data_IF_664149981508
#
_entry.id   IF_664149981508
#
_cell.length_a   1.000
_cell.length_b   1.000
_cell.length_c   1.000
_cell.angle_alpha   90.00
_cell.angle_beta   90.00
_cell.angle_gamma   90.00
#
_symmetry.space_group_name_H-M   'P 1'
#
loop_
_entity.id
_entity.type
_entity.pdbx_description
1 polymer ?
#
# COMPACT_ATOMS: atom_id res chain seq x y z
N UNK A 1 9.27 -13.90 26.03
CA UNK A 1 8.52 -13.54 24.85
C UNK A 1 8.42 -11.79 25.20
N UNK A 2 7.93 -11.61 26.53
CA UNK A 2 7.85 -9.95 26.67
C UNK A 2 8.76 -9.23 25.49
N UNK A 3 9.84 -9.25 25.93
CA UNK A 3 11.25 -8.23 24.72
C UNK A 3 10.69 -8.61 23.14
N UNK A 4 10.01 -9.75 22.77
CA UNK A 4 9.40 -9.79 20.92
C UNK A 4 8.29 -9.19 21.01
N UNK A 5 7.33 -9.14 21.80
CA UNK A 5 6.01 -8.64 21.97
C UNK A 5 6.41 -7.05 22.01
N UNK A 6 7.14 -6.05 23.05
CA UNK A 6 7.17 -5.23 22.62
C UNK A 6 7.91 -4.20 21.82
N UNK A 7 9.25 -5.41 21.12
CA UNK A 7 9.62 -4.80 19.60
C UNK A 7 8.66 -5.22 18.57
N UNK A 8 7.57 -5.61 18.52
CA UNK A 8 6.46 -5.41 17.64
C UNK A 8 5.64 -4.77 17.71
N UNK A 9 5.40 -4.68 19.06
CA UNK A 9 4.29 -3.02 18.69
C UNK A 9 4.92 -2.06 18.48
N UNK A 10 5.81 -1.89 19.01
CA UNK A 10 6.95 -0.73 18.56
C UNK A 10 7.37 -0.67 16.88
N UNK A 11 7.64 -1.32 16.45
CA UNK A 11 7.47 -1.78 15.22
C UNK A 11 6.06 -1.44 14.42
N UNK A 12 4.62 -1.97 14.82
CA UNK A 12 3.69 -1.84 14.26
C UNK A 12 3.49 -0.47 14.29
N UNK A 13 3.35 0.38 16.18
CA UNK A 13 3.28 1.65 16.11
C UNK A 13 3.86 2.97 14.99
N UNK A 14 5.33 2.66 14.67
CA UNK A 14 6.63 3.14 13.75
C UNK A 14 5.66 2.96 12.24
N UNK A 15 5.76 1.67 12.15
CA UNK A 15 4.50 1.41 10.67
C UNK A 15 3.71 2.64 10.28
N UNK A 16 2.92 2.68 11.27
CA UNK A 16 1.29 3.15 11.19
C UNK A 16 2.02 4.74 11.16
N UNK A 17 2.84 4.72 11.93
CA UNK A 17 2.64 6.33 11.98
C UNK A 17 3.53 7.01 10.63
N UNK A 18 4.19 6.49 9.82
CA UNK A 18 5.13 6.78 8.83
C UNK A 18 3.97 5.97 7.58
N UNK A 19 2.98 5.21 7.45
CA UNK A 19 2.04 5.42 6.71
C UNK A 19 0.79 6.61 6.46
N UNK A 20 0.47 6.64 7.91
CA UNK A 20 -0.04 7.72 8.23
C UNK A 20 0.48 9.17 7.84
N UNK A 21 1.61 9.49 7.84
CA UNK A 21 2.07 10.78 7.26
C UNK A 21 1.78 11.01 5.65
N UNK A 22 1.80 9.69 4.97
CA UNK A 22 1.73 9.77 3.28
C UNK A 22 0.33 9.54 3.02
N UNK A 23 -0.57 9.08 4.15
CA UNK A 23 -2.03 8.72 3.78
C UNK A 23 -2.89 9.52 4.24
N UNK A 24 -2.46 10.55 4.93
CA UNK A 24 -3.20 11.94 5.33
C UNK A 24 -2.74 13.42 4.62
N UNK A 25 -1.64 13.32 3.45
CA UNK A 25 -1.09 14.13 2.75
C UNK A 25 -2.43 14.86 2.13
N UNK A 26 -2.47 16.00 2.80
CA UNK A 26 -3.62 17.19 2.35
C UNK A 26 -2.83 17.66 0.74
N UNK A 27 -4.39 17.90 -0.19
CA UNK A 27 -3.88 18.36 -1.35
C UNK A 27 -3.66 17.47 -2.42
N UNK A 28 -3.47 16.41 -1.61
CA UNK A 28 -3.21 14.85 -3.01
C UNK A 28 -4.51 13.78 -3.01
N UNK A 29 -5.24 13.86 -3.70
CA UNK A 29 -5.97 12.53 -4.16
C UNK A 29 -5.45 11.06 -2.92
N UNK A 30 -6.65 10.68 -3.13
CA UNK A 30 -6.60 9.49 -2.74
C UNK A 30 -5.85 8.22 -3.46
N UNK A 31 -5.95 8.15 -4.97
CA UNK A 31 -4.97 7.69 -5.92
C UNK A 31 -3.33 7.89 -5.71
N UNK A 32 -3.21 9.56 -5.75
CA UNK A 32 -1.97 9.77 -5.42
C UNK A 32 -0.99 9.48 -4.03
N UNK A 33 -1.77 9.28 -2.77
CA UNK A 33 -1.89 8.93 -1.83
C UNK A 33 -1.11 7.53 -1.73
N UNK A 34 -2.50 6.47 -2.40
CA UNK A 34 -2.16 5.07 -2.31
C UNK A 34 -0.34 5.09 -3.48
N UNK A 35 -0.36 5.86 -4.51
CA UNK A 35 0.97 5.56 -5.12
C UNK A 35 2.27 5.69 -4.38
N UNK A 36 1.88 6.71 -3.75
CA UNK A 36 2.84 7.15 -2.68
C UNK A 36 3.65 6.02 -1.68
N UNK A 37 2.81 5.45 -1.16
CA UNK A 37 2.86 4.69 -0.02
C UNK A 37 3.68 3.36 -1.00
N UNK A 38 3.19 2.84 -2.45
CA UNK A 38 3.91 1.75 -2.72
C UNK A 38 4.71 2.10 -3.36
N UNK A 39 5.23 3.60 -3.90
CA UNK A 39 6.06 3.99 -3.83
C UNK A 39 7.49 3.94 -2.87
N UNK A 40 6.94 4.33 -1.87
CA UNK A 40 7.61 3.81 -0.38
C UNK A 40 8.17 2.70 0.11
N UNK A 41 7.68 1.70 -0.76
CA UNK A 41 7.72 0.20 -0.39
C UNK A 41 8.85 -0.24 -1.21
N UNK A 42 9.27 0.54 -2.27
CA UNK A 42 10.18 0.21 -3.55
C UNK A 42 11.44 1.09 -2.79
N UNK A 43 11.31 2.48 -2.46
CA UNK A 43 12.46 3.50 -1.80
C UNK A 43 11.94 4.64 -1.35
N UNK A 44 11.96 4.61 -0.17
CA UNK A 44 11.78 5.98 0.68
C UNK A 44 13.40 6.22 1.34
N UNK A 45 13.39 7.63 0.73
CA UNK A 45 14.43 8.86 0.92
C UNK A 45 15.05 8.85 2.45
N UNK A 46 14.25 8.47 3.47
CA UNK A 46 14.22 8.62 4.83
C UNK A 46 15.26 7.46 5.16
N UNK A 47 14.63 6.38 5.10
CA UNK A 47 15.19 4.70 5.49
C UNK A 47 15.29 3.85 4.54
N UNK A 48 15.45 4.00 3.40
CA UNK A 48 15.37 2.94 2.44
C UNK A 48 14.16 2.36 1.96
N UNK A 49 13.55 1.13 1.16
CA UNK A 49 12.36 0.94 0.44
C UNK A 49 12.22 0.18 1.50
N UNK A 50 10.52 0.43 2.20
CA UNK A 50 10.20 -0.24 3.40
C UNK A 50 9.85 -1.90 3.47
N UNK A 51 10.18 -2.38 2.08
CA UNK A 51 9.90 -3.76 1.68
C UNK A 51 11.27 -4.79 2.55
N UNK A 52 12.54 -3.70 2.37
CA UNK A 52 13.56 -4.28 3.33
C UNK A 52 13.82 -4.47 4.71
N UNK A 53 12.66 -3.43 5.46
CA UNK A 53 12.44 -3.29 6.72
C UNK A 53 11.21 -3.93 7.28
N UNK A 54 10.41 -5.06 6.47
CA UNK A 54 9.04 -5.46 6.77
C UNK A 54 8.99 -6.87 7.44
N UNK A 55 8.63 -6.65 9.26
CA UNK A 55 8.86 -7.56 9.77
C UNK A 55 7.80 -8.85 9.57
N UNK A 56 6.57 -8.15 8.67
CA UNK A 56 5.67 -9.51 8.25
C UNK A 56 6.28 -10.10 7.70
N UNK A 57 6.85 -9.99 6.87
CA UNK A 57 7.58 -10.48 5.67
C UNK A 57 8.66 -11.46 5.72
N UNK A 58 9.34 -10.88 7.22
CA UNK A 58 11.11 -11.46 7.82
C UNK A 58 10.50 -12.78 9.00
N UNK A 59 9.64 -12.64 10.06
CA UNK A 59 9.03 -13.30 10.63
C UNK A 59 7.81 -13.67 10.96
N UNK A 60 6.85 -13.25 10.06
CA UNK A 60 5.35 -13.81 10.02
C UNK A 60 5.02 -15.24 10.53
N UNK A 61 5.72 -16.12 9.22
CA UNK A 61 5.92 -17.33 9.74
C UNK A 61 6.21 -18.05 10.38
N UNK A 62 7.33 -17.82 10.91
CA UNK A 62 8.35 -18.15 12.39
C UNK A 62 7.65 -17.80 13.50
N UNK A 63 7.01 -16.46 13.66
CA UNK A 63 6.38 -16.04 14.99
C UNK A 63 5.19 -17.13 14.89
N UNK A 64 4.04 -17.57 14.06
CA UNK A 64 2.63 -17.88 13.80
C UNK A 64 2.63 -19.48 14.46
N UNK A 65 3.94 -20.12 14.40
CA UNK A 65 3.94 -21.14 15.38
C UNK A 65 4.68 -21.10 16.75
N UNK A 66 5.54 -20.25 16.74
CA UNK A 66 6.40 -19.66 18.27
C UNK A 66 5.32 -19.14 19.33
N UNK A 67 4.34 -17.98 18.79
CA UNK A 67 3.98 -17.30 20.19
C UNK A 67 2.82 -16.76 19.93
N UNK A 68 1.82 -17.40 20.16
CA UNK A 68 0.49 -16.61 20.05
C UNK A 68 0.20 -15.30 20.32
N UNK A 69 0.70 -14.60 21.41
CA UNK A 69 1.01 -13.21 21.76
C UNK A 69 1.28 -12.10 20.51
N UNK A 70 2.70 -12.88 20.29
CA UNK A 70 3.55 -12.04 19.32
C UNK A 70 2.93 -12.32 17.37
N UNK A 71 1.98 -13.29 17.49
CA UNK A 71 1.34 -13.26 16.13
C UNK A 71 -0.04 -12.57 16.51
N UNK A 72 -0.69 -12.67 17.58
CA UNK A 72 -1.86 -11.49 17.15
C UNK A 72 -1.13 -10.46 17.49
N UNK A 73 0.00 -9.72 17.55
CA UNK A 73 0.00 -8.55 17.73
C UNK A 73 0.31 -7.67 16.40
N UNK A 74 1.16 -8.60 15.29
CA UNK A 74 1.40 -8.72 14.01
C UNK A 74 0.08 -8.96 13.09
N UNK A 75 -0.58 -9.50 13.49
CA UNK A 75 -2.24 -9.78 12.79
C UNK A 75 -2.62 -8.83 12.91
N UNK A 76 -2.86 -8.42 14.20
CA UNK A 76 -4.11 -6.57 14.27
C UNK A 76 -3.04 -5.33 13.37
N UNK A 77 -2.09 -5.46 13.58
CA UNK A 77 -1.50 -4.70 13.06
C UNK A 77 -1.38 -4.53 11.16
N UNK A 78 -1.39 -5.38 11.13
CA UNK A 78 -1.72 -6.02 9.32
C UNK A 78 -3.40 -5.74 9.27
N UNK A 79 -4.07 -6.01 9.98
CA UNK A 79 -5.70 -5.29 10.06
C UNK A 79 -6.09 -4.44 10.22
N UNK A 80 -5.26 -3.34 11.06
CA UNK A 80 -5.39 -1.71 10.83
C UNK A 80 -4.56 -1.26 10.06
N UNK A 81 -3.86 -1.82 9.16
CA UNK A 81 -3.27 -0.90 7.70
C UNK A 81 -3.72 -1.43 7.06
N UNK A 82 -4.33 -2.81 6.56
CA UNK A 82 -5.23 -2.98 5.75
C UNK A 82 -6.95 -2.07 5.50
N UNK A 83 -7.04 -1.61 6.86
CA UNK A 83 -8.80 -0.85 7.25
C UNK A 83 -8.03 0.41 6.31
N UNK A 84 -7.16 0.91 6.99
CA UNK A 84 -6.52 1.83 6.84
C UNK A 84 -6.20 2.00 5.12
N UNK A 85 -5.84 1.47 4.48
CA UNK A 85 -5.96 1.70 2.99
C UNK A 85 -6.85 1.27 2.05
N UNK A 86 -7.69 0.71 2.72
CA UNK A 86 -9.68 0.70 2.54
C UNK A 86 -9.89 1.85 2.42
N UNK A 87 -9.87 2.37 3.38
CA UNK A 87 -10.54 4.12 4.03
C UNK A 87 -9.57 4.80 2.83
N UNK A 88 -8.53 4.93 2.09
CA UNK A 88 -7.90 6.06 1.51
C UNK A 88 -8.64 5.20 0.04
N UNK A 89 -8.87 4.03 -0.22
CA UNK A 89 -9.19 3.50 -1.43
C UNK A 89 -10.64 4.18 -1.64
N UNK A 90 -11.61 4.52 -0.08
CA UNK A 90 -13.16 4.78 -0.40
C UNK A 90 -13.01 5.89 -0.04
N UNK A 91 -11.93 7.12 -0.15
CA UNK A 91 -11.64 8.41 -0.18
C UNK A 91 -11.09 8.91 -1.72
N UNK A 92 -10.35 8.14 -2.22
CA UNK A 92 -10.25 8.04 -3.49
C UNK A 92 -11.22 7.89 -4.64
N UNK A 93 -12.68 6.77 -4.13
CA UNK A 93 -13.79 7.12 -5.04
C UNK A 93 -14.33 8.17 -5.07
N UNK A 94 -14.26 8.67 -3.75
CA UNK A 94 -14.87 9.87 -3.32
C UNK A 94 -14.38 10.88 -4.06
N UNK A 95 -13.59 11.31 -4.06
CA UNK A 95 -12.75 12.37 -4.93
C UNK A 95 -12.50 12.09 -6.16
N UNK A 96 -13.25 11.29 -6.75
CA UNK A 96 -13.20 10.76 -8.05
C UNK A 96 -11.58 9.72 -8.93
N UNK A 97 -10.48 10.30 -8.26
CA UNK A 97 -9.26 9.56 -8.49
C UNK A 97 -9.18 8.22 -8.84
N UNK A 98 -10.22 7.25 -8.21
CA UNK A 98 -10.25 6.29 -8.31
C UNK A 98 -12.05 5.11 -8.62
N UNK A 99 -11.77 4.10 -9.43
CA UNK A 99 -13.25 4.22 -9.89
C UNK A 99 -14.10 3.29 -8.94
N UNK A 100 -15.28 3.64 -8.72
CA UNK A 100 -16.23 3.18 -7.98
C UNK A 100 -16.39 1.81 -8.08
N UNK A 101 -16.03 1.07 -9.01
CA UNK A 101 -16.21 -0.05 -8.85
C UNK A 101 -15.07 -1.29 -8.04
N UNK A 102 -14.49 -0.08 -7.96
CA UNK A 102 -13.50 -0.61 -7.08
C UNK A 102 -13.89 -1.43 -5.28
N UNK A 103 -14.00 -2.63 -5.02
CA UNK A 103 -14.03 -2.63 -3.58
C UNK A 103 -13.38 -2.39 -2.74
N UNK A 104 -13.45 -1.54 -1.87
CA UNK A 104 -12.05 -1.03 -0.88
C UNK A 104 -11.34 -2.30 0.00
N UNK A 105 -12.17 -2.81 0.88
CA UNK A 105 -11.64 -4.09 1.60
C UNK A 105 -10.88 -5.03 0.70
N UNK A 106 -11.53 -5.19 -0.31
CA UNK A 106 -10.52 -6.12 -1.03
C UNK A 106 -9.92 -6.02 -1.68
N UNK A 107 -9.46 -4.78 -2.38
CA UNK A 107 -8.58 -4.47 -2.96
C UNK A 107 -7.12 -3.87 -1.89
N UNK A 108 -8.18 -3.04 -0.97
CA UNK A 108 -6.61 -3.07 -0.37
C UNK A 108 -6.15 -4.54 0.66
N UNK A 109 -6.78 -5.85 0.95
CA UNK A 109 -5.98 -6.45 1.09
C UNK A 109 -5.51 -7.70 -0.18
N UNK A 110 -6.12 -7.60 -0.82
CA UNK A 110 -5.37 -8.24 -2.26
C UNK A 110 -3.96 -7.60 -2.69
N UNK A 111 -3.63 -6.07 -2.43
CA UNK A 111 -2.96 -5.54 -2.99
C UNK A 111 -1.90 -5.62 -1.55
N UNK A 112 -2.36 -5.32 -0.38
CA UNK A 112 -1.24 -6.08 0.34
C UNK A 112 -0.74 -7.12 0.25
N UNK A 113 -1.31 -7.99 -0.09
CA UNK A 113 -0.83 -9.49 -0.13
C UNK A 113 0.26 -9.63 -1.53
N UNK A 114 -0.42 -9.09 -2.28
CA UNK A 114 0.79 -9.03 -3.76
C UNK A 114 1.90 -8.47 -3.19
N UNK A 115 2.15 -7.36 -2.34
CA UNK A 115 3.32 -6.58 -1.82
C UNK A 115 4.12 -6.74 -0.75
N UNK A 116 3.64 -8.12 -0.39
CA UNK A 116 4.14 -8.77 0.92
C UNK A 116 4.39 -10.07 -0.14
N UNK A 117 4.20 -10.50 -1.33
CA UNK A 117 5.17 -11.54 -2.00
C UNK A 117 5.69 -10.91 -2.43
N UNK A 118 5.85 -9.73 -2.99
CA UNK A 118 6.87 -8.78 -4.21
C UNK A 118 8.10 -8.86 -3.28
N UNK A 119 7.80 -8.40 -1.81
CA UNK A 119 8.59 -8.18 -1.28
C UNK A 119 9.44 -8.99 -0.95
N UNK A 120 9.08 -10.66 -0.26
CA UNK A 120 9.52 -11.58 -0.32
C UNK A 120 10.54 -12.19 -1.38
N UNK A 121 9.91 -11.87 -2.41
CA UNK A 121 10.71 -12.30 -3.98
C UNK A 121 12.09 -11.34 -4.11
N UNK A 122 11.72 -10.37 -3.63
CA UNK A 122 12.36 -9.23 -3.71
C UNK A 122 14.04 -9.46 -2.76
N UNK A 123 13.15 -9.96 -1.76
CA UNK A 123 14.54 -10.37 -0.52
C UNK A 123 15.18 -11.40 -1.14
N UNK A 124 14.71 -12.45 -1.82
CA UNK A 124 15.22 -13.70 -2.24
C UNK A 124 16.33 -13.52 -3.43
N UNK A 125 15.58 -13.03 -4.34
CA UNK A 125 16.67 -12.43 -5.60
C UNK A 125 17.39 -11.18 -4.77
N UNK A 126 17.36 -10.45 -3.86
CA UNK A 126 18.40 -9.25 -3.89
C UNK A 126 18.53 -8.25 -4.86
N UNK A 127 16.68 -8.67 -5.35
CA UNK A 127 16.27 -6.96 -6.40
C UNK A 127 14.78 -6.45 -6.29
N UNK A 128 14.95 -5.93 -6.39
CA UNK A 128 14.02 -4.92 -6.51
C UNK A 128 12.76 -4.88 -7.72
N UNK A 129 13.10 -5.52 -8.58
CA UNK A 129 12.03 -6.17 -10.02
C UNK A 129 10.68 -6.97 -9.31
N UNK A 130 10.86 -7.73 -8.14
CA UNK A 130 9.49 -8.06 -8.17
C UNK A 130 8.61 -6.96 -7.52
N UNK A 131 9.13 -5.75 -6.99
CA UNK A 131 8.34 -4.67 -6.17
C UNK A 131 7.88 -3.41 -7.51
N UNK A 132 9.01 -3.85 -8.44
CA UNK A 132 7.95 -2.64 -9.63
C UNK A 132 7.39 -3.25 -10.07
N UNK A 133 7.26 -4.85 -10.71
CA UNK A 133 5.96 -5.76 -11.28
C UNK A 133 5.04 -5.69 -10.04
N UNK A 134 4.72 -5.68 -9.30
CA UNK A 134 3.84 -5.34 -8.28
C UNK A 134 3.33 -3.84 -8.06
N UNK A 135 3.94 -2.79 -8.38
CA UNK A 135 3.82 -1.58 -8.76
C UNK A 135 3.07 -1.25 -9.92
N UNK A 136 3.39 -1.86 -11.19
CA UNK A 136 2.39 -2.08 -12.09
C UNK A 136 1.28 -2.60 -12.10
N UNK A 137 1.30 -3.47 -11.35
CA UNK A 137 0.06 -4.45 -11.35
C UNK A 137 -0.66 -3.85 -10.68
N UNK A 138 -0.65 -3.27 -9.21
CA UNK A 138 -1.32 -2.23 -8.60
C UNK A 138 -1.75 -0.64 -8.96
N UNK A 139 -1.56 -0.18 -10.24
CA UNK A 139 -1.59 0.60 -11.24
C UNK A 139 -2.46 0.37 -11.87
N UNK A 140 -2.86 -0.54 -12.44
CA UNK A 140 -3.80 -1.52 -13.15
C UNK A 140 -4.86 -1.79 -12.55
N UNK A 141 -4.73 -2.28 -11.04
CA UNK A 141 -6.27 -2.25 -10.16
C UNK A 141 -6.76 -1.13 -9.98
N UNK A 142 -5.83 -0.43 -9.83
CA UNK A 142 -6.29 1.07 -9.33
C UNK A 142 -6.81 2.06 -10.85
N UNK A 143 -6.37 1.69 -11.89
CA UNK A 143 -7.14 2.27 -13.16
C UNK A 143 -8.10 2.56 -13.10
N UNK A 144 -8.88 3.76 -13.09
CA UNK A 144 -9.71 4.72 -13.29
C UNK A 144 -9.97 4.15 -14.82
N UNK A 145 -10.62 3.63 -15.45
CA UNK A 145 -11.23 3.88 -17.04
C UNK A 145 -11.10 5.25 -17.18
N UNK A 146 -10.83 6.08 -17.67
CA UNK A 146 -11.03 7.28 -18.31
C UNK A 146 -12.23 7.82 -18.75
N UNK A 147 -13.32 8.48 -18.38
CA UNK A 147 -13.96 9.00 -19.04
C UNK A 147 -13.71 9.66 -20.11
N UNK A 148 -14.39 9.40 -21.55
CA UNK A 148 -13.71 9.54 -22.61
C UNK A 148 -13.35 11.51 -23.08
N UNK A 149 -12.14 11.36 -22.91
CA UNK A 149 -12.01 13.22 -23.34
C UNK A 149 -12.65 13.90 -24.50
N UNK A 150 -13.82 14.52 -23.95
CA UNK A 150 -14.66 15.05 -25.20
C UNK A 150 -13.56 15.67 -26.21
N UNK A 151 -13.68 15.67 -27.92
CA UNK A 151 -12.64 16.44 -28.49
C UNK A 151 -13.31 17.78 -28.31
N UNK A 152 -12.53 18.71 -28.21
CA UNK A 152 -12.78 20.29 -28.33
C UNK A 152 -12.86 20.06 -29.84
N UNK A 153 -14.29 20.75 -29.96
CA UNK A 153 -14.65 21.08 -31.57
C UNK A 153 -14.32 22.90 -31.89
N UNK A 154 -13.25 23.02 -31.85
CA UNK A 154 -12.69 24.14 -32.63
C UNK A 154 -13.45 24.41 -33.89
N UNK A 155 -14.77 24.21 -34.30
CA UNK A 155 -15.41 25.08 -35.50
C UNK A 155 -15.02 26.46 -35.71
N UNK A 156 -14.30 26.39 -36.92
CA UNK A 156 -13.62 27.05 -37.58
C UNK A 156 -15.47 28.66 -37.70
N UNK A 157 -14.46 29.48 -37.75
CA UNK A 157 -15.52 30.99 -38.10
C UNK A 157 -14.33 32.03 -38.65
N UNK A 158 -13.89 32.01 -39.88
CA UNK A 158 -13.84 33.33 -40.72
C UNK A 158 -14.73 33.84 -41.64
N UNK A 159 -14.93 35.07 -41.68
CA UNK A 159 -15.24 35.71 -43.22
C UNK A 159 -14.23 36.21 -44.02
#
# INVERSE_FOLDING_TARGET
>A
EQFGCELLERYVQSYEQRMEAILSSAGKSGRERLMRYWNAWIDDPQIGGWAEHCLVVKLGAEIADLSDAMRLILHDGVMRLTDRLARTIMEGRGDGSLPLSLKPEAAARTLYHLWLGAALVAKLGQDKAPLRDALVATERELACPTAPMSPVNSSSSSP
#
